data_IF_913205556663
#
_entry.id   IF_913205556663
#
_cell.length_a   1.000
_cell.length_b   1.000
_cell.length_c   1.000
_cell.angle_alpha   90.00
_cell.angle_beta   90.00
_cell.angle_gamma   90.00
#
_symmetry.space_group_name_H-M   'P 1'
#
loop_
_entity.id
_entity.type
_entity.pdbx_description
1 polymer ?
#
# COMPACT_ATOMS: atom_id res chain seq x y z
N UNK A 1 1.99 1.65 -22.57
CA UNK A 1 1.23 0.42 -23.33
C UNK A 1 0.93 -0.79 -22.44
N UNK A 2 -0.12 -1.12 -22.33
CA UNK A 2 -0.42 -2.56 -21.86
C UNK A 2 0.04 -3.08 -20.95
N UNK A 3 0.11 -2.76 -19.69
CA UNK A 3 1.02 -3.13 -17.87
C UNK A 3 -0.51 -3.47 -17.33
N UNK A 4 -1.93 -2.87 -17.03
CA UNK A 4 -2.72 -3.21 -16.66
C UNK A 4 -4.21 -3.78 -16.71
N UNK A 5 -4.04 -4.71 -18.42
CA UNK A 5 -4.82 -5.61 -18.98
C UNK A 5 -4.48 -6.57 -19.58
N UNK A 6 -2.94 -7.14 -19.43
CA UNK A 6 -2.95 -8.53 -18.93
C UNK A 6 -3.06 -9.10 -17.76
N UNK A 7 -2.97 -10.58 -18.15
CA UNK A 7 -3.40 -11.42 -16.64
C UNK A 7 -2.16 -11.68 -16.18
N UNK A 8 -2.61 -11.14 -14.55
CA UNK A 8 -1.73 -10.92 -13.68
C UNK A 8 -0.09 -11.74 -13.80
N UNK A 9 0.69 -10.96 -14.43
CA UNK A 9 2.11 -11.55 -14.38
C UNK A 9 2.29 -11.22 -13.29
N UNK A 10 2.78 -12.31 -12.72
CA UNK A 10 3.76 -12.24 -11.14
C UNK A 10 5.33 -11.56 -11.37
N UNK A 11 5.39 -10.51 -12.06
CA UNK A 11 6.42 -9.55 -11.54
C UNK A 11 6.66 -8.80 -10.74
N UNK A 12 7.94 -8.85 -10.26
CA UNK A 12 7.90 -8.24 -8.53
C UNK A 12 8.15 -6.53 -9.32
N UNK A 13 7.45 -5.37 -9.36
CA UNK A 13 7.96 -4.18 -9.63
C UNK A 13 9.30 -4.03 -9.22
N UNK A 14 10.80 -3.24 -9.76
CA UNK A 14 11.55 -2.83 -9.25
C UNK A 14 11.57 -1.29 -8.35
N UNK A 15 11.85 -1.27 -7.31
CA UNK A 15 11.64 0.29 -6.40
C UNK A 15 11.55 1.56 -6.96
N UNK A 16 12.81 1.65 -8.00
CA UNK A 16 12.12 2.71 -8.84
C UNK A 16 10.67 3.15 -9.37
N UNK A 17 10.59 2.21 -10.11
CA UNK A 17 9.27 2.02 -10.86
C UNK A 17 7.84 1.80 -10.11
N UNK A 18 7.87 1.50 -8.71
CA UNK A 18 6.94 1.38 -7.72
C UNK A 18 6.86 3.20 -6.95
N UNK A 19 8.12 3.31 -6.68
CA UNK A 19 8.16 4.70 -5.90
C UNK A 19 7.46 5.57 -7.10
N UNK A 20 8.23 6.28 -8.69
CA UNK A 20 7.45 6.17 -9.51
C UNK A 20 6.50 6.76 -9.92
N UNK A 21 5.46 5.22 -10.19
CA UNK A 21 4.28 5.21 -10.14
C UNK A 21 2.84 5.78 -9.00
N UNK A 22 3.76 5.58 -7.71
CA UNK A 22 3.15 6.10 -6.44
C UNK A 22 3.70 7.49 -6.37
N UNK A 23 4.24 8.18 -7.26
CA UNK A 23 4.49 9.56 -7.03
C UNK A 23 5.19 9.91 -5.93
N UNK A 24 6.05 8.98 -5.03
CA UNK A 24 6.81 8.91 -3.55
C UNK A 24 7.35 10.02 -3.31
N UNK A 25 7.73 11.17 -2.47
CA UNK A 25 9.09 11.81 -2.42
C UNK A 25 9.89 11.18 -1.41
N UNK A 26 10.96 10.52 -2.14
CA UNK A 26 11.52 10.03 -0.87
C UNK A 26 12.20 11.12 -0.08
N UNK A 27 12.80 11.97 -0.01
CA UNK A 27 13.18 13.03 0.47
C UNK A 27 12.31 13.15 1.79
N UNK A 28 10.75 12.97 1.80
CA UNK A 28 9.96 13.41 2.51
C UNK A 28 9.19 12.05 3.33
N UNK A 29 9.64 11.24 2.61
CA UNK A 29 8.74 10.04 3.44
C UNK A 29 9.12 9.71 5.32
N UNK A 30 8.05 9.25 5.58
CA UNK A 30 7.92 9.84 7.32
C UNK A 30 8.23 8.36 7.47
N UNK A 31 8.84 7.93 8.45
CA UNK A 31 9.80 6.28 8.94
C UNK A 31 8.86 6.59 10.37
N UNK A 32 8.63 5.01 10.74
CA UNK A 32 9.37 3.73 9.92
C UNK A 32 8.04 3.50 8.96
N UNK A 33 8.69 3.21 7.90
CA UNK A 33 7.37 2.58 6.63
C UNK A 33 7.54 1.52 6.60
N UNK A 34 5.80 1.18 6.56
CA UNK A 34 5.40 -0.40 6.07
C UNK A 34 4.82 -0.47 4.41
N UNK A 35 5.29 -1.48 4.02
CA UNK A 35 5.34 -1.77 2.95
C UNK A 35 4.22 -3.28 2.80
N UNK A 36 3.11 -3.23 2.32
CA UNK A 36 2.27 -4.21 2.40
C UNK A 36 1.93 -4.76 1.16
N UNK A 37 2.20 -6.31 0.98
CA UNK A 37 2.34 -7.03 -0.35
C UNK A 37 3.44 -6.79 -1.02
N UNK A 38 4.97 -6.60 -0.41
CA UNK A 38 5.94 -6.69 -0.70
C UNK A 38 6.77 -7.24 -1.69
N UNK A 39 6.20 -8.45 -1.85
CA UNK A 39 6.56 -9.46 -2.71
C UNK A 39 7.26 -10.30 -1.97
N UNK A 40 7.87 -11.08 -2.99
CA UNK A 40 9.13 -12.28 -2.01
C UNK A 40 10.09 -12.03 -2.08
N UNK A 41 10.82 -11.46 -3.42
CA UNK A 41 12.27 -10.28 -2.88
C UNK A 41 12.21 -9.26 -2.34
N UNK A 42 10.82 -8.49 -2.06
CA UNK A 42 10.56 -7.33 -0.88
C UNK A 42 11.15 -6.23 -1.61
N UNK A 43 11.42 -6.37 -3.05
CA UNK A 43 12.41 -4.84 -3.71
C UNK A 43 12.19 -3.48 -2.97
N UNK A 44 10.85 -3.24 -2.82
CA UNK A 44 10.81 -1.82 -2.34
C UNK A 44 11.36 -1.31 -0.84
N UNK A 45 11.48 -2.37 -0.05
CA UNK A 45 12.04 -2.56 1.63
C UNK A 45 13.49 -2.52 1.08
N UNK A 46 13.52 -3.27 0.42
CA UNK A 46 15.51 -3.62 0.78
C UNK A 46 15.71 -2.46 0.28
N UNK A 47 15.37 -2.12 -1.23
CA UNK A 47 15.96 -0.43 -1.47
C UNK A 47 15.73 0.67 -1.18
N UNK A 48 14.81 0.71 0.05
CA UNK A 48 14.40 1.73 0.99
C UNK A 48 15.58 1.59 2.09
N UNK A 49 15.47 0.24 2.48
CA UNK A 49 17.04 0.23 3.92
C UNK A 49 18.50 0.37 3.15
N UNK A 50 19.15 0.37 1.81
CA UNK A 50 20.19 0.70 1.20
C UNK A 50 19.79 1.69 1.38
N UNK A 51 18.80 2.73 1.22
CA UNK A 51 19.02 4.40 1.62
C UNK A 51 19.12 4.93 2.89
N UNK A 52 19.28 3.95 3.99
CA UNK A 52 19.29 4.07 5.42
C UNK A 52 18.18 4.22 5.67
N UNK A 53 16.77 3.84 5.30
CA UNK A 53 15.32 4.44 6.17
C UNK A 53 15.05 3.23 6.59
N UNK A 54 14.52 3.20 7.44
CA UNK A 54 13.19 2.41 8.59
C UNK A 54 12.23 1.64 8.00
N UNK A 55 12.21 0.80 6.87
CA UNK A 55 11.75 0.05 6.18
C UNK A 55 11.44 -1.35 6.50
N UNK A 56 9.95 -1.41 6.84
CA UNK A 56 9.55 -3.60 6.76
C UNK A 56 8.71 -3.50 5.37
N UNK A 57 8.60 -5.15 5.60
CA UNK A 57 7.62 -5.82 4.59
C UNK A 57 7.02 -6.70 5.06
N UNK A 58 5.98 -6.69 4.35
CA UNK A 58 5.20 -8.09 4.63
C UNK A 58 4.42 -8.85 3.27
N UNK A 59 4.55 -9.99 3.00
CA UNK A 59 3.99 -10.67 2.17
C UNK A 59 4.53 -12.68 2.81
N UNK A 60 2.85 -12.90 2.25
CA UNK A 60 2.57 -14.13 2.45
C UNK A 60 4.05 -15.24 1.83
N UNK A 61 4.27 -14.19 0.71
CA UNK A 61 5.35 -15.73 -0.31
C UNK A 61 7.06 -14.86 0.37
N UNK A 62 6.75 -13.93 0.91
CA UNK A 62 8.21 -13.45 1.25
C UNK A 62 9.54 -14.04 1.99
N UNK A 63 10.35 -14.19 1.97
CA UNK A 63 11.20 -14.73 2.77
C UNK A 63 11.63 -14.12 3.84
N UNK A 64 11.41 -14.68 5.36
CA UNK A 64 11.39 -13.63 6.14
C UNK A 64 12.91 -13.41 6.84
N UNK A 65 12.87 -12.20 7.06
CA UNK A 65 14.08 -11.50 7.80
C UNK A 65 14.14 -10.52 9.15
N UNK A 66 14.78 -9.96 9.48
CA UNK A 66 14.92 -8.94 10.58
C UNK A 66 13.50 -7.91 10.19
N UNK A 67 13.49 -7.30 8.82
CA UNK A 67 12.60 -6.46 8.45
C UNK A 67 11.55 -6.89 7.34
N UNK A 68 11.18 -8.00 6.95
CA UNK A 68 10.55 -8.92 6.34
C UNK A 68 10.10 -10.24 6.97
N UNK A 69 8.65 -9.75 7.52
CA UNK A 69 7.45 -10.46 7.65
C UNK A 69 7.02 -11.37 6.79
N UNK A 70 6.94 -12.73 7.06
CA UNK A 70 6.37 -13.79 5.86
C UNK A 70 4.83 -14.00 7.03
N UNK A 71 4.03 -13.15 6.42
CA UNK A 71 2.86 -13.02 6.95
C UNK A 71 1.64 -12.66 6.13
N UNK A 72 0.25 -13.27 6.34
CA UNK A 72 -0.97 -12.43 5.87
C UNK A 72 -1.00 -11.06 6.26
N UNK A 73 -1.02 -10.54 5.33
CA UNK A 73 -1.13 -8.95 5.42
C UNK A 73 -2.53 -8.99 6.36
N UNK A 74 -3.58 -9.39 5.87
CA UNK A 74 -5.35 -9.39 6.75
C UNK A 74 -4.90 -9.81 8.33
N UNK A 75 -3.89 -10.51 8.63
CA UNK A 75 -3.87 -10.89 10.39
C UNK A 75 -2.87 -10.35 11.19
N UNK A 76 -1.90 -9.74 10.12
CA UNK A 76 -0.59 -9.04 10.74
C UNK A 76 -1.35 -7.73 11.52
N UNK A 77 -0.28 -8.06 12.71
CA UNK A 77 -0.58 -6.57 13.91
C UNK A 77 0.15 -5.74 12.89
N UNK A 78 -0.59 -4.50 13.04
CA UNK A 78 -0.04 -3.48 12.56
C UNK A 78 -0.13 -2.44 13.64
N UNK A 79 -0.21 -2.82 15.06
CA UNK A 79 -0.29 -2.05 16.12
C UNK A 79 1.39 -2.03 16.48
N UNK A 80 2.48 -3.16 15.87
CA UNK A 80 3.63 -3.23 16.61
C UNK A 80 4.31 -1.83 16.07
N UNK A 81 4.45 -0.94 15.53
CA UNK A 81 5.07 0.49 14.97
C UNK A 81 3.79 1.28 14.78
N UNK A 82 4.03 2.85 15.21
CA UNK A 82 3.33 3.91 14.71
C UNK A 82 3.88 4.27 13.48
N UNK A 83 2.95 3.71 12.24
CA UNK A 83 3.83 3.27 10.86
C UNK A 83 3.96 5.10 10.25
N UNK A 84 5.42 5.97 9.73
CA UNK A 84 5.15 7.15 9.18
C UNK A 84 4.53 7.23 7.94
N UNK A 85 5.35 5.92 7.10
CA UNK A 85 4.60 5.93 6.08
C UNK A 85 3.62 4.57 5.97
N UNK A 86 2.62 4.09 5.20
CA UNK A 86 2.38 2.63 4.56
C UNK A 86 2.01 2.79 2.95
N UNK A 87 2.81 1.67 2.49
CA UNK A 87 2.70 1.74 1.05
C UNK A 87 2.23 0.38 0.77
N UNK A 88 0.90 0.42 -0.12
CA UNK A 88 0.26 -0.71 -0.81
C UNK A 88 0.22 -0.68 -2.34
N UNK A 89 1.17 -1.46 -2.61
CA UNK A 89 1.15 -1.70 -4.39
C UNK A 89 -0.16 -2.28 -4.51
N UNK A 90 -0.25 -2.36 -6.33
CA UNK A 90 -1.49 -2.97 -6.86
C UNK A 90 -1.95 -3.98 -6.05
N UNK A 91 -1.42 -4.91 -5.08
CA UNK A 91 -1.71 -6.00 -4.94
C UNK A 91 -2.91 -5.92 -3.82
N UNK A 92 -2.82 -5.20 -2.88
CA UNK A 92 -4.14 -4.51 -1.67
C UNK A 92 -5.67 -4.38 -2.72
N UNK A 93 -4.92 -3.19 -3.19
CA UNK A 93 -6.03 -2.42 -3.92
C UNK A 93 -6.57 -3.51 -5.12
N UNK A 94 -6.07 -4.08 -5.93
CA UNK A 94 -6.48 -4.72 -6.95
C UNK A 94 -7.18 -5.60 -6.40
N UNK A 95 -7.30 -6.36 -5.11
CA UNK A 95 -7.23 -7.54 -4.44
C UNK A 95 -8.94 -6.48 -3.90
N UNK A 96 -8.81 -5.99 -4.01
CA UNK A 96 -9.91 -4.98 -2.71
C UNK A 96 -10.97 -4.90 -4.04
N UNK A 97 -10.18 -3.76 -5.26
CA UNK A 97 -11.42 -3.77 -6.18
C UNK A 97 -11.92 -4.91 -7.18
N UNK A 98 -11.32 -6.11 -7.46
CA UNK A 98 -12.03 -7.27 -8.04
C UNK A 98 -12.64 -8.18 -7.05
N UNK A 99 -12.59 -8.19 -5.47
CA UNK A 99 -13.25 -9.04 -4.59
C UNK A 99 -14.59 -7.94 -4.39
N UNK A 100 -14.67 -6.32 -4.11
CA UNK A 100 -15.73 -5.91 -3.95
C UNK A 100 -17.13 -6.50 -4.83
N UNK A 101 -16.16 -6.19 -6.85
CA UNK A 101 -17.15 -6.62 -7.54
C UNK A 101 -17.86 -7.92 -7.67
N UNK A 102 -17.77 -8.78 -7.06
CA UNK A 102 -18.25 -10.16 -6.73
C UNK A 102 -19.02 -10.26 -5.52
N UNK A 103 -20.26 -10.68 -6.19
CA UNK A 103 -20.95 -11.49 -4.89
C UNK A 103 -21.16 -11.79 -3.89
N UNK A 104 -19.70 -12.33 -3.64
CA UNK A 104 -19.63 -13.49 -2.28
C UNK A 104 -18.24 -12.96 -1.69
N UNK A 105 -17.47 -11.78 -2.01
CA UNK A 105 -16.25 -11.67 -1.23
C UNK A 105 -16.21 -11.04 0.29
N UNK A 106 -15.28 -10.83 0.92
CA UNK A 106 -15.56 -10.60 2.78
C UNK A 106 -15.54 -9.12 2.99
N UNK A 107 -16.30 -8.34 1.74
CA UNK A 107 -16.32 -6.81 1.69
C UNK A 107 -15.89 -6.20 3.15
N UNK A 108 -16.74 -6.32 4.19
CA UNK A 108 -16.54 -5.95 5.50
C UNK A 108 -14.84 -6.17 6.03
N UNK A 109 -14.30 -7.22 5.59
CA UNK A 109 -13.01 -7.83 6.58
C UNK A 109 -12.29 -6.68 5.57
N UNK A 110 -11.84 -6.22 4.43
CA UNK A 110 -11.23 -5.50 3.69
C UNK A 110 -11.35 -4.12 4.53
N UNK A 111 -12.87 -3.58 4.32
CA UNK A 111 -12.98 -2.39 5.10
C UNK A 111 -12.40 -1.84 6.52
N UNK A 112 -12.60 -3.17 7.40
CA UNK A 112 -12.38 -3.27 8.70
C UNK A 112 -10.26 -3.07 8.26
N UNK A 113 -10.23 -3.78 7.86
CA UNK A 113 -8.82 -3.60 7.23
C UNK A 113 -8.24 -2.77 6.98
N UNK A 114 -8.66 -1.97 6.02
CA UNK A 114 -8.00 -0.49 5.32
C UNK A 114 -8.54 0.52 6.65
N UNK A 115 -9.75 0.46 7.45
CA UNK A 115 -9.33 1.51 8.75
C UNK A 115 -8.17 0.92 9.89
N UNK A 116 -7.80 -0.02 10.15
CA UNK A 116 -6.66 -0.35 10.74
C UNK A 116 -5.70 0.03 10.60
N UNK A 117 -5.12 -0.13 8.83
CA UNK A 117 -4.12 0.37 8.21
C UNK A 117 -4.06 1.82 8.74
N UNK A 118 -5.32 2.90 8.29
CA UNK A 118 -5.67 4.16 9.11
C UNK A 118 -5.24 4.66 10.24
N UNK A 119 -6.23 3.97 10.87
CA UNK A 119 -5.40 4.43 12.48
C UNK A 119 -4.30 3.85 13.27
N UNK A 120 -2.99 2.51 12.26
CA UNK A 120 -1.84 2.52 12.67
C UNK A 120 -1.06 3.89 12.50
N UNK A 121 -1.38 4.30 11.03
CA UNK A 121 -0.50 5.59 11.16
C UNK A 121 -0.23 6.37 12.09
N UNK A 122 0.89 7.43 12.10
CA UNK A 122 0.83 8.49 13.16
C UNK A 122 0.00 9.76 12.77
N UNK A 123 0.03 10.83 13.28
CA UNK A 123 -0.33 12.10 12.75
C UNK A 123 0.96 12.52 11.92
N UNK A 124 0.70 13.28 10.67
CA UNK A 124 1.23 13.16 9.45
C UNK A 124 1.66 12.01 8.77
N UNK A 125 1.18 10.65 9.18
CA UNK A 125 1.82 9.76 8.44
C UNK A 125 1.24 9.42 7.13
N UNK A 126 1.03 8.43 6.30
CA UNK A 126 0.85 8.69 4.48
C UNK A 126 0.93 7.26 4.65
N UNK A 127 -0.66 7.14 3.56
CA UNK A 127 -0.86 5.67 3.11
C UNK A 127 -0.66 5.84 1.78
N UNK A 128 0.37 5.36 0.81
CA UNK A 128 0.19 5.62 -0.67
C UNK A 128 -0.32 4.30 -1.01
N UNK A 129 -0.98 4.23 -2.13
CA UNK A 129 -1.66 3.06 -2.82
C UNK A 129 -2.15 3.56 -4.15
N UNK A 130 -1.98 2.16 -4.75
CA UNK A 130 -2.58 2.26 -6.22
C UNK A 130 -3.09 0.80 -6.84
N UNK A 131 -4.60 0.98 -7.50
CA UNK A 131 -5.18 2.10 -7.88
C UNK A 131 -5.85 2.29 -6.62
N UNK A 132 -6.88 3.61 -6.94
CA UNK A 132 -7.50 4.03 -5.79
C UNK A 132 -8.54 3.18 -5.52
N UNK A 133 -9.76 3.53 -4.72
CA UNK A 133 -10.38 3.01 -4.07
C UNK A 133 -11.70 3.70 -3.88
N UNK A 134 -12.71 4.25 -4.89
CA UNK A 134 -13.93 5.16 -4.86
C UNK A 134 -14.98 5.09 -3.59
N UNK A 135 -15.27 3.88 -3.54
CA UNK A 135 -15.99 3.14 -3.04
C UNK A 135 -15.72 3.51 -1.16
N UNK A 136 -14.55 3.31 -0.78
CA UNK A 136 -14.09 4.04 0.78
C UNK A 136 -13.62 4.77 1.30
N UNK A 137 -12.76 5.46 0.05
CA UNK A 137 -12.36 6.54 0.06
C UNK A 137 -13.23 7.69 0.49
N UNK A 138 -14.65 7.44 -0.12
CA UNK A 138 -15.61 8.66 -0.24
C UNK A 138 -16.50 8.76 1.36
N UNK A 139 -15.70 7.75 1.90
CA UNK A 139 -16.10 7.69 3.70
C UNK A 139 -15.63 8.30 4.48
N UNK A 140 -14.35 8.37 4.15
CA UNK A 140 -13.73 9.22 5.17
C UNK A 140 -13.72 10.13 5.38
N UNK A 141 -13.59 10.56 7.28
CA UNK A 141 -13.68 11.84 7.65
C UNK A 141 -12.75 13.06 7.42
N UNK A 142 -12.84 13.81 6.58
CA UNK A 142 -12.44 14.63 6.06
C UNK A 142 -11.47 15.77 7.27
N UNK A 143 -12.12 15.73 8.09
CA UNK A 143 -11.43 16.65 9.22
C UNK A 143 -10.30 15.47 10.21
N UNK A 144 -9.61 14.39 9.60
CA UNK A 144 -8.88 13.37 10.25
C UNK A 144 -7.97 12.71 9.18
N UNK A 145 -8.48 13.23 7.59
CA UNK A 145 -7.75 11.99 6.78
C UNK A 145 -8.04 13.74 5.49
N UNK A 146 -6.61 13.99 4.88
CA UNK A 146 -6.29 14.63 3.87
C UNK A 146 -6.41 13.55 2.63
N UNK A 147 -6.90 13.50 1.62
CA UNK A 147 -6.82 12.63 0.36
C UNK A 147 -6.29 13.40 -0.93
N UNK A 148 -5.48 12.70 -1.48
CA UNK A 148 -5.11 13.16 -2.51
C UNK A 148 -5.16 11.95 -4.04
N UNK A 149 -5.63 12.59 -5.05
CA UNK A 149 -5.86 11.54 -5.85
C UNK A 149 -5.20 12.14 -7.16
N UNK A 150 -4.18 11.78 -8.11
CA UNK A 150 -3.72 11.83 -9.19
C UNK A 150 -3.79 11.00 -10.21
N UNK A 151 -4.15 10.74 -11.24
CA UNK A 151 -4.52 10.09 -12.16
C UNK A 151 -3.01 8.98 -12.63
N UNK A 152 -3.25 7.72 -13.08
CA UNK A 152 -2.25 6.95 -13.68
C UNK A 152 -2.33 7.23 -15.26
N UNK A 153 -1.09 7.79 -16.14
CA UNK A 153 -1.14 8.36 -17.58
C UNK A 153 -1.24 7.15 -17.95
N UNK A 154 -2.63 6.84 -19.02
CA UNK A 154 -2.33 5.50 -19.87
C UNK A 154 -3.73 4.42 -19.16
N UNK A 155 -4.30 4.74 -18.16
CA UNK A 155 -5.23 4.21 -17.36
C UNK A 155 -6.08 4.68 -17.00
N UNK A 156 -7.05 3.74 -16.65
CA UNK A 156 -8.27 4.33 -15.96
C UNK A 156 -8.79 4.47 -14.54
N UNK A 157 -7.23 4.05 -14.15
CA UNK A 157 -6.79 4.13 -12.34
C UNK A 157 -6.17 5.12 -12.03
N UNK A 158 -6.25 6.16 -10.56
CA UNK A 158 -5.57 6.90 -10.19
C UNK A 158 -4.77 6.01 -9.11
N UNK A 159 -3.64 6.93 -8.41
CA UNK A 159 -3.07 6.61 -7.30
C UNK A 159 -3.48 7.66 -6.18
N UNK A 160 -3.64 6.94 -4.77
CA UNK A 160 -3.77 7.96 -3.39
C UNK A 160 -2.93 7.61 -3.46
N UNK A 161 -2.69 8.70 -2.15
CA UNK A 161 -1.87 9.33 -1.29
C UNK A 161 -3.13 9.81 0.51
N UNK A 162 -3.16 9.33 0.90
CA UNK A 162 -3.83 9.74 2.41
C UNK A 162 -2.58 10.56 3.35
N UNK A 163 -3.05 11.53 4.17
CA UNK A 163 -2.58 11.71 4.95
C UNK A 163 -3.51 12.32 6.59
N UNK A 164 -3.16 11.40 7.40
CA UNK A 164 -3.71 11.60 8.28
C UNK A 164 -3.70 12.51 9.25
N UNK A 165 -4.62 13.62 9.41
CA UNK A 165 -3.77 15.41 9.51
C UNK A 165 -3.74 15.17 11.65
#
# INVERSE_FOLDING_TARGET
>A
MAYLEQEVVCGEYSAPMQLKLLQIDMAHLPEPILDIGCGKQAFLVNYLRTMGLEAYGIDRNATASPFIYQADWFEFDLSTKSWGSIISNIGFSNHFQHHHLRVNSDYLGYALRYKQILQSMKAGGVFYYAPDLPFIEKHLDTAKFGIQKTAIKGTQFSRTKIVRL
#
